data_IF_580295046049
#
_entry.id   IF_580295046049
#
_cell.length_a   1.000
_cell.length_b   1.000
_cell.length_c   1.000
_cell.angle_alpha   90.00
_cell.angle_beta   90.00
_cell.angle_gamma   90.00
#
_symmetry.space_group_name_H-M   'P 1'
#
loop_
_entity.id
_entity.type
_entity.pdbx_description
1 polymer ?
#
# COMPACT_ATOMS: atom_id res chain seq x y z
N UNK A 1 -56.72 35.24 -17.53
CA UNK A 1 -55.73 35.58 -16.51
C UNK A 1 -56.22 34.47 -15.23
N UNK A 2 -54.46 33.84 -15.31
CA UNK A 2 -54.50 33.00 -14.28
C UNK A 2 -52.99 33.07 -13.34
N UNK A 3 -53.09 32.80 -12.32
CA UNK A 3 -52.17 33.62 -11.33
C UNK A 3 -50.83 32.77 -11.67
N UNK A 4 -49.75 33.33 -10.90
CA UNK A 4 -48.65 32.78 -11.10
C UNK A 4 -48.19 33.27 -9.84
N UNK A 5 -47.86 31.96 -9.24
CA UNK A 5 -47.52 31.73 -7.37
C UNK A 5 -46.41 31.67 -7.52
N UNK A 6 -45.30 32.44 -7.30
CA UNK A 6 -43.95 32.47 -6.84
C UNK A 6 -43.79 32.42 -5.65
N UNK A 7 -43.57 31.22 -4.71
CA UNK A 7 -43.54 31.03 -2.93
C UNK A 7 -41.63 31.34 -2.68
N UNK A 8 -41.44 32.50 -2.66
CA UNK A 8 -40.21 32.54 -1.50
C UNK A 8 -40.05 32.74 -0.50
N UNK A 9 -39.38 31.26 -0.14
CA UNK A 9 -39.22 31.23 1.63
C UNK A 9 -37.75 32.15 1.90
N UNK A 10 -38.34 33.14 2.80
CA UNK A 10 -37.42 33.57 3.42
C UNK A 10 -36.80 32.92 4.88
N UNK A 11 -36.01 31.59 4.77
CA UNK A 11 -35.26 31.84 5.97
C UNK A 11 -34.57 32.84 6.94
N UNK A 12 -35.25 33.35 7.69
CA UNK A 12 -34.66 34.40 8.75
C UNK A 12 -33.73 33.30 9.40
N UNK A 13 -32.65 33.48 9.40
CA UNK A 13 -31.83 33.46 10.62
C UNK A 13 -31.92 34.22 11.50
N UNK A 14 -32.60 33.63 12.94
CA UNK A 14 -32.92 34.48 14.02
C UNK A 14 -31.20 33.83 14.76
N UNK A 15 -30.55 35.10 14.98
CA UNK A 15 -29.31 35.21 15.72
C UNK A 15 -29.49 34.79 16.85
N UNK A 16 -28.97 33.65 17.33
CA UNK A 16 -29.70 33.22 18.68
C UNK A 16 -28.28 33.13 19.63
N UNK A 17 -28.97 34.37 20.53
CA UNK A 17 -27.71 34.51 21.60
C UNK A 17 -26.66 33.27 22.36
N UNK A 18 -25.58 33.88 22.61
CA UNK A 18 -24.65 32.90 23.10
C UNK A 18 -24.75 32.05 24.20
N UNK A 19 -24.63 30.79 24.11
CA UNK A 19 -24.61 29.86 24.82
C UNK A 19 -22.89 29.05 24.78
N UNK A 20 -21.89 29.77 25.91
CA UNK A 20 -20.39 29.59 25.99
C UNK A 20 -20.35 27.57 25.66
N UNK A 21 -20.31 27.67 24.22
CA UNK A 21 -19.59 26.10 24.22
C UNK A 21 -18.53 25.77 25.24
N UNK A 22 -18.20 25.22 25.89
CA UNK A 22 -16.94 24.95 26.63
C UNK A 22 -15.30 24.58 25.37
N UNK A 23 -14.69 25.09 25.65
CA UNK A 23 -13.65 25.22 24.59
C UNK A 23 -13.32 23.28 25.13
N UNK A 24 -13.90 22.55 24.31
CA UNK A 24 -13.55 21.06 24.45
C UNK A 24 -11.56 21.14 24.07
N UNK A 25 -10.99 21.46 24.79
CA UNK A 25 -9.43 20.83 24.76
C UNK A 25 -9.36 19.31 24.48
N UNK A 26 -9.59 19.28 23.07
CA UNK A 26 -9.28 17.86 22.52
C UNK A 26 -7.40 17.55 22.88
N UNK A 27 -7.65 17.08 23.89
CA UNK A 27 -6.00 16.20 24.42
C UNK A 27 -5.93 15.17 23.08
N UNK A 28 -5.04 15.05 22.45
CA UNK A 28 -4.60 14.01 21.53
C UNK A 28 -4.00 13.20 22.80
N UNK A 29 -5.10 12.65 23.51
CA UNK A 29 -3.92 11.19 24.14
C UNK A 29 -3.77 10.43 23.55
N UNK A 30 -1.92 10.34 23.12
CA UNK A 30 -1.23 9.46 22.19
C UNK A 30 -2.01 8.07 22.96
N UNK A 31 -2.85 7.68 22.18
CA UNK A 31 -3.26 5.86 22.38
C UNK A 31 -2.10 5.12 22.11
N UNK A 32 -1.58 4.59 23.31
CA UNK A 32 -0.39 3.51 23.46
C UNK A 32 -1.22 2.16 22.58
N UNK A 33 -0.65 1.71 21.80
CA UNK A 33 -0.89 0.69 21.24
C UNK A 33 -0.66 -0.38 21.50
N UNK A 34 -1.57 -1.33 21.95
CA UNK A 34 -0.77 -2.97 22.69
C UNK A 34 -0.02 -3.59 21.76
N UNK A 35 0.96 -4.60 22.19
CA UNK A 35 1.51 -5.60 20.98
C UNK A 35 0.92 -5.68 20.16
N UNK A 36 -0.40 -6.59 20.12
CA UNK A 36 -0.84 -6.90 18.96
C UNK A 36 -1.22 -6.02 17.98
N UNK A 37 -1.44 -4.78 18.29
CA UNK A 37 -1.92 -3.45 17.52
C UNK A 37 -0.24 -3.03 16.91
N UNK A 38 0.36 -2.99 17.78
CA UNK A 38 2.09 -2.78 17.31
C UNK A 38 2.08 -3.96 15.95
N UNK A 39 2.02 -5.21 16.36
CA UNK A 39 2.33 -6.00 15.52
C UNK A 39 1.68 -5.98 14.01
N UNK A 40 0.28 -5.98 14.12
CA UNK A 40 -0.50 -5.65 12.88
C UNK A 40 -0.41 -4.58 12.14
N UNK A 41 0.18 -3.65 12.77
CA UNK A 41 0.68 -2.23 12.05
C UNK A 41 1.92 -2.26 11.13
N UNK A 42 2.62 -3.21 12.08
CA UNK A 42 3.67 -3.19 11.03
C UNK A 42 3.87 -4.06 10.13
N UNK A 43 3.39 -5.09 10.14
CA UNK A 43 2.39 -6.47 9.56
C UNK A 43 1.67 -5.50 7.90
N UNK A 44 0.83 -4.59 8.08
CA UNK A 44 0.33 -4.17 7.34
C UNK A 44 1.08 -3.00 6.36
N UNK A 45 1.88 -2.37 7.22
CA UNK A 45 3.29 -1.49 6.86
C UNK A 45 3.65 -2.35 5.36
N UNK A 46 4.35 -3.81 5.91
CA UNK A 46 5.13 -4.29 5.55
C UNK A 46 4.55 -4.99 4.01
N UNK A 47 3.01 -5.23 4.14
CA UNK A 47 2.55 -6.01 2.87
C UNK A 47 1.69 -4.37 2.16
N UNK A 48 1.62 -3.05 2.55
CA UNK A 48 1.26 -2.40 1.88
C UNK A 48 3.01 -1.82 1.32
N UNK A 49 3.97 -1.90 1.28
CA UNK A 49 5.02 -1.84 0.67
C UNK A 49 5.40 -2.66 -0.17
N UNK A 50 5.28 -4.06 0.03
CA UNK A 50 5.34 -4.88 -1.19
C UNK A 50 4.09 -4.88 -2.20
N UNK A 51 2.52 -4.13 -2.16
CA UNK A 51 1.83 -4.21 -2.87
C UNK A 51 2.30 -2.98 -3.67
N UNK A 52 2.51 -1.49 -3.14
CA UNK A 52 2.93 -0.40 -3.66
C UNK A 52 3.74 -0.80 -4.68
N UNK A 53 5.02 -1.48 -4.70
CA UNK A 53 6.02 -1.80 -5.78
C UNK A 53 5.81 -2.65 -6.54
N UNK A 54 4.85 -3.58 -6.19
CA UNK A 54 4.39 -4.49 -7.26
C UNK A 54 3.48 -3.62 -8.03
N UNK A 55 2.42 -2.68 -7.87
CA UNK A 55 2.05 -1.71 -8.57
C UNK A 55 2.15 -0.83 -9.57
N UNK A 56 3.42 -0.05 -8.71
CA UNK A 56 4.17 0.41 -9.83
C UNK A 56 5.27 -0.76 -10.97
N UNK A 57 5.87 -1.46 -10.28
CA UNK A 57 6.42 -2.88 -11.45
C UNK A 57 4.98 -2.82 -12.98
N UNK A 58 3.74 -2.89 -12.34
CA UNK A 58 2.64 -3.52 -13.09
C UNK A 58 2.16 -2.24 -13.71
N UNK A 59 1.67 -1.60 -13.59
CA UNK A 59 1.56 0.15 -14.06
C UNK A 59 2.73 0.85 -15.08
N UNK A 60 4.06 -0.11 -14.79
CA UNK A 60 5.22 0.18 -15.79
C UNK A 60 4.93 -0.29 -17.01
N UNK A 61 4.92 -1.59 -16.42
CA UNK A 61 5.31 -2.69 -17.59
C UNK A 61 3.58 -2.71 -18.63
N UNK A 62 2.44 -1.99 -18.20
CA UNK A 62 1.24 -1.51 -18.70
C UNK A 62 1.33 -0.26 -19.36
N UNK A 63 2.44 0.17 -19.06
CA UNK A 63 2.21 1.21 -20.02
C UNK A 63 3.59 1.07 -20.71
N UNK A 64 4.28 0.67 -21.21
CA UNK A 64 5.21 0.29 -22.38
C UNK A 64 5.02 0.59 -23.45
N UNK A 65 3.99 0.32 -24.24
CA UNK A 65 3.12 0.92 -25.46
C UNK A 65 1.32 1.09 -25.61
N UNK A 66 0.77 1.39 -26.79
CA UNK A 66 -0.51 0.98 -26.77
C UNK A 66 -1.12 -0.47 -27.16
N UNK A 67 -0.03 -1.15 -26.87
CA UNK A 67 -0.22 -2.46 -27.03
C UNK A 67 -1.26 -3.53 -25.99
N UNK A 68 -0.89 -4.72 -26.01
CA UNK A 68 -1.63 -5.75 -25.11
C UNK A 68 -1.02 -5.80 -24.20
N UNK A 69 -1.31 -5.41 -23.11
CA UNK A 69 -0.20 -6.00 -21.52
C UNK A 69 0.45 -7.23 -21.41
N UNK A 70 0.16 -8.32 -22.28
CA UNK A 70 0.83 -9.80 -22.53
C UNK A 70 1.66 -9.22 -23.25
N UNK A 71 1.93 -8.57 -24.45
CA UNK A 71 2.84 -8.18 -25.58
C UNK A 71 4.22 -7.22 -24.45
N UNK A 72 3.49 -6.13 -23.87
CA UNK A 72 4.08 -5.51 -23.22
C UNK A 72 5.51 -6.05 -22.27
N UNK A 73 4.85 -7.23 -21.40
CA UNK A 73 5.09 -8.24 -20.40
C UNK A 73 6.58 -8.70 -21.10
N UNK A 74 5.82 -9.48 -22.47
CA UNK A 74 7.07 -9.98 -22.97
C UNK A 74 8.47 -9.22 -23.19
N UNK A 75 8.20 -7.84 -23.93
CA UNK A 75 8.95 -6.60 -24.69
C UNK A 75 9.99 -6.53 -22.94
N UNK A 76 9.38 -6.47 -22.29
CA UNK A 76 10.03 -6.36 -20.25
C UNK A 76 11.07 -6.76 -20.35
N UNK A 77 10.63 -8.56 -20.13
CA UNK A 77 11.73 -9.07 -20.26
C UNK A 77 12.62 -9.68 -20.86
N UNK A 78 12.46 -9.12 -22.27
CA UNK A 78 13.25 -9.80 -23.89
C UNK A 78 14.19 -8.44 -23.65
N UNK A 79 14.06 -7.31 -23.30
CA UNK A 79 14.65 -6.50 -23.15
C UNK A 79 15.68 -5.87 -22.25
N UNK A 80 15.26 -7.04 -20.62
CA UNK A 80 15.87 -6.96 -19.71
C UNK A 80 17.20 -6.49 -19.94
N UNK A 81 18.36 -6.85 -20.67
CA UNK A 81 19.88 -7.22 -21.19
C UNK A 81 20.32 -5.57 -21.72
N UNK A 82 19.17 -4.59 -21.82
CA UNK A 82 19.84 -3.70 -22.74
C UNK A 82 19.28 -2.25 -22.14
N UNK A 83 18.18 -2.54 -21.65
CA UNK A 83 17.28 -1.78 -20.63
C UNK A 83 17.37 -1.40 -19.31
N UNK A 84 18.15 -0.57 -19.06
CA UNK A 84 18.60 -0.11 -17.60
C UNK A 84 17.16 0.53 -16.94
N UNK A 85 15.82 0.73 -17.43
CA UNK A 85 14.85 1.33 -16.69
C UNK A 85 14.33 0.00 -16.27
N UNK A 86 14.36 -1.12 -17.48
CA UNK A 86 13.67 -2.22 -16.72
C UNK A 86 14.31 -2.66 -15.94
N UNK A 87 15.65 -3.14 -16.19
CA UNK A 87 16.58 -3.36 -14.99
C UNK A 87 16.06 -2.93 -13.26
N UNK A 88 16.04 -1.40 -13.30
CA UNK A 88 15.86 -0.44 -12.41
C UNK A 88 14.48 -1.11 -11.66
N UNK A 89 13.90 -0.62 -12.23
CA UNK A 89 12.29 -1.08 -11.87
C UNK A 89 12.19 -2.45 -10.91
N UNK A 90 12.68 -3.29 -12.32
CA UNK A 90 12.27 -4.88 -11.46
C UNK A 90 13.40 -5.02 -10.37
N UNK A 91 14.35 -4.61 -10.46
CA UNK A 91 15.70 -4.55 -9.12
C UNK A 91 14.70 -4.00 -8.18
N UNK A 92 14.09 -3.14 -8.26
CA UNK A 92 13.44 -2.34 -7.06
C UNK A 92 12.09 -3.20 -6.32
N UNK A 93 11.85 -3.78 -6.89
CA UNK A 93 10.57 -4.91 -6.68
C UNK A 93 11.20 -6.36 -6.24
N UNK A 94 12.40 -6.57 -6.59
CA UNK A 94 12.95 -8.04 -6.34
C UNK A 94 14.16 -7.60 -4.41
N UNK A 95 14.22 -6.33 -4.78
CA UNK A 95 14.91 -6.10 -3.44
C UNK A 95 13.51 -5.81 -2.03
N UNK A 96 12.77 -5.02 -2.67
CA UNK A 96 11.22 -5.11 -1.47
C UNK A 96 10.64 -6.28 -1.25
N UNK A 97 10.53 -7.23 -2.24
CA UNK A 97 10.03 -8.59 -2.31
C UNK A 97 10.73 -9.14 -1.71
N UNK A 98 12.14 -9.46 -1.72
CA UNK A 98 12.79 -10.30 -0.54
C UNK A 98 13.07 -9.77 1.12
N UNK A 99 12.83 -8.30 0.97
CA UNK A 99 13.20 -7.81 2.28
C UNK A 99 11.64 -7.83 3.06
N UNK A 100 10.59 -7.75 2.20
CA UNK A 100 9.28 -7.29 3.20
C UNK A 100 8.91 -8.82 3.75
N UNK A 101 9.52 -10.27 2.69
CA UNK A 101 9.11 -11.83 3.20
C UNK A 101 9.75 -12.14 4.08
N UNK A 102 11.49 -11.59 4.09
CA UNK A 102 12.13 -11.67 5.24
C UNK A 102 11.56 -11.07 6.60
N UNK A 103 10.83 -9.92 6.58
CA UNK A 103 10.20 -9.08 8.19
C UNK A 103 9.29 -9.76 8.06
N UNK A 104 8.04 -9.79 7.72
CA UNK A 104 7.30 -10.71 7.97
C UNK A 104 7.24 -12.17 7.85
N UNK A 105 8.48 -13.09 7.72
CA UNK A 105 8.08 -14.02 8.14
C UNK A 105 8.93 -14.10 9.56
N UNK A 106 9.90 -12.96 9.76
CA UNK A 106 10.55 -12.75 11.37
C UNK A 106 9.70 -12.25 12.45
N UNK A 107 8.56 -11.66 11.84
CA UNK A 107 7.28 -11.12 12.57
C UNK A 107 6.07 -11.85 13.21
N UNK A 108 6.15 -13.16 12.07
CA UNK A 108 5.01 -14.13 12.17
C UNK A 108 6.12 -14.85 13.56
N UNK A 109 7.44 -15.50 13.15
CA UNK A 109 7.84 -16.48 13.96
C UNK A 109 8.30 -15.37 15.62
N UNK A 110 7.97 -14.61 15.78
CA UNK A 110 8.45 -13.72 17.30
C UNK A 110 7.71 -13.69 17.71
N UNK A 111 6.24 -13.24 17.26
CA UNK A 111 4.67 -12.77 17.97
C UNK A 111 3.76 -14.11 17.54
N UNK A 112 4.15 -14.88 18.20
CA UNK A 112 3.26 -16.19 17.82
C UNK A 112 1.81 -16.53 18.70
N UNK A 113 1.94 -15.15 19.73
CA UNK A 113 0.79 -14.51 20.54
C UNK A 113 -0.25 -14.17 19.85
N UNK A 114 0.29 -13.17 18.92
CA UNK A 114 -0.31 -12.02 18.49
C UNK A 114 -1.11 -12.53 16.87
N UNK A 115 -1.74 -13.61 16.42
CA UNK A 115 -2.04 -13.96 15.03
C UNK A 115 -2.97 -13.10 14.48
N UNK A 116 -2.21 -12.59 13.12
CA UNK A 116 -2.49 -11.89 12.44
C UNK A 116 -3.12 -12.54 11.18
N UNK A 117 -5.06 -11.72 11.63
CA UNK A 117 -6.23 -12.39 10.77
C UNK A 117 -6.20 -12.02 8.96
N UNK A 118 -6.26 -13.36 8.82
CA UNK A 118 -6.77 -13.82 7.02
C UNK A 118 -5.68 -13.63 6.42
N UNK A 119 -4.28 -14.05 6.92
CA UNK A 119 -3.07 -13.51 6.22
C UNK A 119 -2.26 -15.15 6.01
N UNK A 120 -1.74 -14.81 4.74
CA UNK A 120 -0.82 -16.21 4.67
C UNK A 120 0.79 -15.83 4.98
N UNK A 121 0.65 -16.71 6.17
CA UNK A 121 2.47 -16.86 6.86
C UNK A 121 3.36 -16.88 5.59
N UNK A 122 4.33 -16.42 5.30
CA UNK A 122 5.27 -16.27 4.92
C UNK A 122 6.44 -17.08 5.42
N UNK A 123 6.07 -18.66 4.42
CA UNK A 123 7.40 -19.73 4.61
C UNK A 123 8.74 -19.20 4.59
N UNK A 124 9.54 -20.26 5.15
CA UNK A 124 10.96 -19.93 4.88
C UNK A 124 11.05 -20.51 3.67
N UNK A 125 11.14 -21.68 2.69
CA UNK A 125 11.23 -21.38 1.78
C UNK A 125 10.77 -20.52 0.57
N UNK A 126 9.92 -19.56 0.75
CA UNK A 126 9.62 -18.40 0.27
C UNK A 126 10.53 -17.01 0.48
N UNK A 127 10.62 -16.85 1.40
CA UNK A 127 11.88 -16.02 2.09
C UNK A 127 13.52 -16.18 1.27
N UNK A 128 13.67 -17.93 0.86
CA UNK A 128 14.67 -18.55 0.21
C UNK A 128 14.49 -18.16 -1.03
N UNK A 129 13.80 -18.20 -1.48
CA UNK A 129 13.06 -18.06 -3.13
C UNK A 129 13.71 -16.76 -3.45
N UNK A 130 12.84 -15.94 -2.45
CA UNK A 130 12.71 -14.50 -3.27
C UNK A 130 14.18 -14.01 -3.11
N UNK A 131 14.60 -14.30 -2.22
CA UNK A 131 16.58 -14.06 -1.89
C UNK A 131 17.12 -14.93 -3.28
N UNK A 132 17.01 -15.41 -3.58
CA UNK A 132 17.36 -16.13 -4.49
C UNK A 132 17.37 -15.94 -5.98
N UNK A 133 16.15 -15.47 -6.22
CA UNK A 133 15.60 -14.19 -7.51
C UNK A 133 16.18 -12.96 -7.60
N UNK A 134 16.73 -12.78 -6.65
CA UNK A 134 17.52 -11.08 -6.05
C UNK A 134 18.76 -11.35 -6.57
N UNK A 135 19.46 -12.36 -5.81
CA UNK A 135 20.78 -12.58 -5.94
C UNK A 135 20.82 -13.17 -7.58
N UNK A 136 19.97 -14.22 -8.21
CA UNK A 136 20.23 -14.53 -9.40
C UNK A 136 19.76 -13.21 -10.87
N UNK A 137 19.27 -12.20 -10.43
CA UNK A 137 19.03 -10.81 -10.66
C UNK A 137 19.98 -9.88 -10.91
N UNK A 138 21.00 -9.83 -9.24
CA UNK A 138 22.17 -9.01 -9.42
C UNK A 138 23.23 -9.73 -9.92
N UNK A 139 23.14 -10.91 -10.34
CA UNK A 139 24.47 -11.16 -11.04
C UNK A 139 24.49 -11.24 -12.20
N UNK A 140 23.37 -11.24 -13.13
CA UNK A 140 23.44 -11.00 -14.34
C UNK A 140 23.04 -10.02 -15.04
N UNK A 141 22.67 -8.87 -14.59
CA UNK A 141 22.53 -7.34 -15.22
C UNK A 141 23.35 -6.28 -13.43
#
# INVERSE_FOLDING_TARGET
>A
MKKLLLILFFVSCSLSSGTQVPETTTSTTLVELSLCEKVEKEYTSLSNELFVTSFELNDYINNLSDALVEDDRVVFFEDMGENFDHQNIYKNYLEIRAYVYEEINRLYKTNKECPIAGDQEIADEKVLEAKKELSEFLNNY
#
